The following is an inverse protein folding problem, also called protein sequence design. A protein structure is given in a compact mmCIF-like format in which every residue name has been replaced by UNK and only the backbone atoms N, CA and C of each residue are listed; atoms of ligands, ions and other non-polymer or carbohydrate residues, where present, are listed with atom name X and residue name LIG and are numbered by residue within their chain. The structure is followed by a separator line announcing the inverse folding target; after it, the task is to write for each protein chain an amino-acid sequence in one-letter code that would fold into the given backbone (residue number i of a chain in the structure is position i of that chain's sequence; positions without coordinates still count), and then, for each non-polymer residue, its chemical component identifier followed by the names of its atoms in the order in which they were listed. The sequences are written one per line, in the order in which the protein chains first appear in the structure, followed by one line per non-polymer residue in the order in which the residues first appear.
data_IF_628729323445
#
_entry.id   IF_628729323445
#
_cell.length_a   1.000
_cell.length_b   1.000
_cell.length_c   1.000
_cell.angle_alpha   90.00
_cell.angle_beta   90.00
_cell.angle_gamma   90.00
#
_symmetry.space_group_name_H-M   'P 1'
#
loop_
_entity.id
_entity.type
_entity.pdbx_description
1 polymer ?
#
# COMPACT_ATOMS: atom_id res chain seq x y z
N UNK A 1 40.12 -27.79 -5.91
CA UNK A 1 39.89 -26.41 -5.77
C UNK A 1 38.72 -25.49 -6.21
N UNK A 2 37.82 -26.42 -7.02
CA UNK A 2 37.38 -25.52 -7.93
C UNK A 2 35.42 -25.81 -7.61
N UNK A 3 35.36 -26.28 -6.28
CA UNK A 3 33.89 -26.59 -5.98
C UNK A 3 33.59 -25.35 -5.52
N UNK A 4 34.24 -24.72 -4.77
CA UNK A 4 34.16 -23.48 -3.40
C UNK A 4 33.38 -21.94 -4.83
N UNK A 5 33.91 -22.08 -6.01
CA UNK A 5 33.21 -20.65 -6.86
C UNK A 5 31.83 -20.96 -7.29
N UNK A 6 31.28 -21.46 -7.16
CA UNK A 6 29.81 -21.95 -7.46
C UNK A 6 28.79 -21.88 -6.74
N UNK A 7 28.95 -21.38 -5.26
CA UNK A 7 27.90 -20.73 -4.32
C UNK A 7 27.55 -19.17 -4.68
N UNK A 8 28.31 -18.19 -5.40
CA UNK A 8 28.30 -16.68 -5.53
C UNK A 8 27.98 -16.49 -6.46
N UNK A 9 26.44 -16.39 -7.28
CA UNK A 9 25.79 -15.85 -8.16
C UNK A 9 24.38 -16.16 -8.37
N UNK A 10 23.96 -15.69 -7.12
CA UNK A 10 22.18 -15.66 -7.16
C UNK A 10 22.23 -14.49 -6.26
N UNK A 11 22.65 -13.52 -6.38
CA UNK A 11 21.85 -12.33 -5.69
C UNK A 11 20.49 -12.35 -5.98
N UNK A 12 20.14 -12.55 -5.16
CA UNK A 12 18.55 -12.05 -5.09
C UNK A 12 18.26 -10.87 -5.50
N UNK A 13 18.10 -10.46 -6.87
CA UNK A 13 17.72 -9.24 -6.91
C UNK A 13 16.28 -8.63 -6.21
N UNK A 14 16.77 -7.59 -5.05
CA UNK A 14 15.83 -6.75 -4.53
C UNK A 14 14.90 -6.19 -5.52
N UNK A 15 13.69 -6.36 -5.03
CA UNK A 15 12.76 -5.24 -6.18
C UNK A 15 11.55 -4.98 -5.18
N UNK A 16 11.22 -3.62 -5.60
CA UNK A 16 9.38 -3.18 -5.45
C UNK A 16 8.88 -3.03 -7.25
N UNK A 17 7.99 -4.01 -6.95
CA UNK A 17 6.62 -4.57 -7.63
C UNK A 17 5.29 -3.64 -7.25
N UNK A 18 4.95 -2.98 -8.12
CA UNK A 18 3.19 -2.40 -8.19
C UNK A 18 2.61 -3.42 -9.14
N UNK A 19 1.54 -3.46 -9.22
CA UNK A 19 0.61 -4.22 -9.36
C UNK A 19 -1.16 -3.62 -9.78
N UNK A 20 -1.68 -3.45 -10.79
CA UNK A 20 -2.81 -2.84 -11.02
C UNK A 20 -3.84 -3.84 -11.51
N UNK A 21 -4.60 -4.21 -10.64
CA UNK A 21 -5.95 -5.14 -10.55
C UNK A 21 -7.23 -4.61 -10.75
N UNK A 22 -7.96 -4.98 -12.08
CA UNK A 22 -8.89 -3.96 -11.97
C UNK A 22 -10.09 -4.82 -11.22
N UNK A 23 -10.93 -3.49 -10.77
CA UNK A 23 -11.49 -3.76 -9.23
C UNK A 23 -12.83 -4.94 -10.04
N UNK A 24 -12.94 -6.06 -9.13
CA UNK A 24 -13.60 -7.26 -9.10
C UNK A 24 -12.83 -8.16 -10.23
N UNK A 25 -11.62 -8.24 -10.52
CA UNK A 25 -10.85 -9.64 -10.58
C UNK A 25 -11.33 -10.80 -9.52
N UNK A 26 -11.66 -11.68 -9.76
CA UNK A 26 -11.71 -12.60 -8.75
C UNK A 26 -13.20 -12.65 -8.17
N UNK A 27 -14.15 -11.77 -8.36
CA UNK A 27 -15.61 -11.70 -7.36
C UNK A 27 -16.76 -11.11 -8.12
N UNK A 28 -17.51 -11.45 -8.09
CA UNK A 28 -19.02 -10.92 -9.11
C UNK A 28 -19.51 -10.13 -8.05
N UNK A 29 -19.43 -10.24 -6.73
CA UNK A 29 -19.84 -9.31 -5.80
C UNK A 29 -19.01 -7.56 -5.68
N UNK A 30 -17.96 -8.29 -5.84
CA UNK A 30 -16.65 -6.89 -5.51
C UNK A 30 -16.96 -6.03 -6.95
N UNK A 31 -17.29 -6.98 -8.20
CA UNK A 31 -17.02 -6.80 -9.40
C UNK A 31 -18.49 -5.28 -9.09
N UNK A 32 -19.26 -5.97 -8.89
CA UNK A 32 -20.75 -5.39 -9.06
C UNK A 32 -20.51 -3.67 -8.02
N UNK A 33 -19.93 -3.97 -6.96
CA UNK A 33 -20.15 -2.55 -6.07
C UNK A 33 -19.00 -1.74 -6.93
N UNK A 34 -17.64 -2.62 -7.32
CA UNK A 34 -17.01 -1.12 -8.36
C UNK A 34 -17.68 -0.72 -9.47
N UNK A 35 -18.49 -1.25 -9.93
CA UNK A 35 -19.43 -0.73 -11.34
C UNK A 35 -20.32 0.44 -10.50
N UNK A 36 -21.09 -0.54 -9.49
CA UNK A 36 -22.34 0.60 -8.97
C UNK A 36 -21.59 2.03 -8.52
N UNK A 37 -20.49 1.92 -7.79
CA UNK A 37 -19.71 2.93 -6.83
C UNK A 37 -19.44 4.37 -8.24
N UNK A 38 -18.61 3.38 -9.27
CA UNK A 38 -17.96 3.90 -9.98
C UNK A 38 -19.21 4.99 -10.97
N UNK A 39 -20.17 4.00 -11.38
CA UNK A 39 -21.37 4.61 -12.04
C UNK A 39 -22.12 6.11 -11.02
N UNK A 40 -22.02 5.58 -10.15
CA UNK A 40 -22.86 7.06 -9.08
C UNK A 40 -21.49 7.97 -8.96
N UNK A 41 -20.39 7.74 -8.89
CA UNK A 41 -19.59 9.02 -8.83
C UNK A 41 -19.54 9.44 -10.02
N UNK A 42 -19.13 8.69 -11.16
CA UNK A 42 -19.38 9.42 -12.39
C UNK A 42 -20.01 10.46 -12.74
N UNK A 43 -20.98 10.13 -12.88
CA UNK A 43 -22.61 10.78 -12.90
C UNK A 43 -22.69 12.11 -11.80
N UNK A 44 -21.95 12.05 -10.43
CA UNK A 44 -21.73 13.10 -9.86
C UNK A 44 -20.59 14.15 -10.43
N UNK A 45 -19.71 13.49 -10.72
CA UNK A 45 -18.75 14.23 -11.31
C UNK A 45 -18.88 14.59 -12.44
N UNK A 46 -20.32 14.24 -13.51
CA UNK A 46 -20.57 14.84 -14.35
C UNK A 46 -19.05 14.13 -15.90
N UNK A 47 -18.70 12.76 -15.70
CA UNK A 47 -17.91 12.26 -16.48
C UNK A 47 -18.21 11.31 -16.98
N UNK A 48 -17.31 10.65 -17.57
CA UNK A 48 -17.65 9.27 -18.36
C UNK A 48 -17.36 8.33 -16.93
N UNK A 49 -17.99 7.25 -16.94
CA UNK A 49 -17.53 5.62 -16.34
C UNK A 49 -16.17 5.34 -16.96
N UNK A 50 -15.26 5.09 -16.16
CA UNK A 50 -13.76 4.36 -16.58
C UNK A 50 -13.70 3.18 -15.57
N UNK A 51 -12.31 2.74 -15.60
CA UNK A 51 -11.98 1.23 -15.05
C UNK A 51 -11.50 1.92 -13.71
N UNK A 52 -11.99 0.97 -12.98
CA UNK A 52 -11.32 1.33 -11.85
C UNK A 52 -10.22 -0.28 -11.09
N UNK A 53 -9.04 0.39 -10.42
CA UNK A 53 -8.30 -0.60 -10.39
C UNK A 53 -7.73 0.07 -8.93
N UNK A 54 -7.84 -1.68 -7.90
CA UNK A 54 -7.03 -1.42 -6.73
C UNK A 54 -5.46 -2.26 -6.73
N UNK A 55 -4.53 -1.40 -6.00
CA UNK A 55 -3.01 -2.30 -5.99
C UNK A 55 -2.73 -2.85 -4.92
N UNK A 56 -1.83 -3.57 -5.30
CA UNK A 56 -0.85 -4.47 -4.77
C UNK A 56 0.65 -4.37 -5.10
N UNK A 57 1.22 -4.78 -3.83
CA UNK A 57 2.85 -4.84 -3.99
C UNK A 57 3.59 -6.00 -3.80
N UNK A 58 4.51 -6.68 -5.00
CA UNK A 58 5.37 -7.42 -4.65
C UNK A 58 6.64 -6.81 -4.09
N UNK A 59 7.52 -7.69 -3.39
CA UNK A 59 8.87 -7.03 -2.82
C UNK A 59 9.49 -7.88 -2.28
N UNK A 60 10.53 -7.99 -3.39
CA UNK A 60 11.81 -8.80 -2.91
C UNK A 60 13.21 -8.57 -2.18
N UNK A 61 12.89 -8.85 -1.11
CA UNK A 61 14.16 -8.96 -0.32
C UNK A 61 15.19 -9.48 -0.19
N UNK A 62 16.11 -9.24 0.78
CA UNK A 62 16.90 -10.33 1.17
C UNK A 62 16.72 -11.48 1.71
N UNK A 63 15.24 -11.29 2.72
CA UNK A 63 14.54 -12.00 3.27
C UNK A 63 13.50 -12.86 3.16
N UNK A 64 13.52 -12.58 1.49
CA UNK A 64 12.47 -13.59 0.82
C UNK A 64 11.73 -12.24 -0.23
N UNK A 65 10.57 -13.17 -0.73
CA UNK A 65 9.67 -12.57 -2.10
C UNK A 65 8.09 -12.58 -0.95
N UNK A 66 7.93 -11.36 -0.29
CA UNK A 66 6.99 -10.53 -0.36
C UNK A 66 5.25 -10.03 -0.81
N UNK A 67 4.26 -10.71 -0.60
CA UNK A 67 3.40 -10.32 -1.38
C UNK A 67 2.44 -9.01 -0.10
N UNK A 68 2.00 -7.89 -0.09
CA UNK A 68 1.36 -6.91 0.19
C UNK A 68 0.23 -6.38 -0.06
N UNK A 69 -0.85 -6.76 0.61
CA UNK A 69 -2.21 -6.43 -0.06
C UNK A 69 -2.60 -5.66 1.41
N UNK A 70 -3.91 -5.36 0.98
CA UNK A 70 -5.08 -4.91 2.29
C UNK A 70 -6.33 -5.84 1.48
N UNK A 71 -7.20 -6.68 2.46
CA UNK A 71 -8.03 -7.62 1.98
C UNK A 71 -8.75 -7.96 2.69
N UNK A 72 -10.42 -7.86 2.59
CA UNK A 72 -11.37 -8.29 3.51
C UNK A 72 -10.76 -9.98 4.18
N UNK A 73 -11.14 -9.87 5.34
CA UNK A 73 -10.85 -11.35 6.93
C UNK A 73 -11.69 -12.06 6.46
N UNK A 74 -11.53 -13.26 5.74
CA UNK A 74 -11.54 -14.09 5.19
C UNK A 74 -12.09 -15.69 6.20
N UNK A 75 -11.02 -15.56 6.69
CA UNK A 75 -10.97 -17.21 7.88
C UNK A 75 -10.18 -16.67 9.18
N UNK A 76 -9.75 -17.20 9.52
CA UNK A 76 -9.29 -17.92 10.78
C UNK A 76 -7.46 -17.81 10.70
N UNK A 77 -6.97 -17.18 9.41
CA UNK A 77 -6.15 -18.15 9.01
C UNK A 77 -5.23 -16.95 8.79
N UNK A 78 -5.11 -16.03 9.47
CA UNK A 78 -4.78 -14.85 9.15
C UNK A 78 -3.12 -14.18 9.43
N UNK A 79 -2.40 -15.40 10.40
CA UNK A 79 -0.98 -15.79 11.03
C UNK A 79 -0.33 -15.94 9.48
N UNK A 80 -1.09 -17.25 9.17
CA UNK A 80 -0.06 -17.99 7.32
C UNK A 80 -0.26 -16.97 6.94
N UNK A 81 -0.66 -15.92 6.35
CA UNK A 81 -1.08 -14.88 5.65
C UNK A 81 0.15 -13.77 5.92
N UNK A 82 0.84 -13.60 6.93
CA UNK A 82 1.67 -12.57 7.64
C UNK A 82 0.81 -11.53 7.54
N UNK A 83 -0.47 -11.36 7.93
CA UNK A 83 -0.87 -9.92 8.61
C UNK A 83 -0.53 -9.83 9.96
N UNK A 84 -0.52 -8.17 9.67
CA UNK A 84 0.54 -7.47 10.52
C UNK A 84 -0.17 -6.03 11.04
N UNK A 85 -1.30 -5.97 10.13
CA UNK A 85 -2.39 -5.35 11.19
C UNK A 85 -4.00 -5.63 10.61
N UNK A 86 -5.27 -4.70 11.58
CA UNK A 86 -6.21 -5.00 10.79
C UNK A 86 -6.98 -3.99 10.85
N UNK A 87 -8.70 -3.45 10.20
CA UNK A 87 -9.09 -2.35 10.29
C UNK A 87 -10.43 -2.41 10.02
N UNK A 88 -11.30 -1.57 10.40
CA UNK A 88 -12.69 -1.78 9.98
C UNK A 88 -13.21 -1.22 8.87
N UNK A 89 -14.42 -1.72 8.16
CA UNK A 89 -15.24 -1.49 6.68
C UNK A 89 -15.99 -1.02 7.16
N UNK A 90 -16.49 0.51 6.22
CA UNK A 90 -17.48 0.89 6.24
C UNK A 90 -17.87 2.08 7.62
N UNK A 91 -17.56 1.16 8.87
CA UNK A 91 -17.68 1.98 10.23
C UNK A 91 -16.88 1.42 11.61
N UNK A 92 -16.33 1.85 12.16
CA UNK A 92 -15.51 1.51 13.76
C UNK A 92 -16.69 0.50 14.13
N UNK A 93 -17.88 0.70 14.53
CA UNK A 93 -18.82 0.34 14.88
C UNK A 93 -18.97 -0.98 14.56
N UNK A 94 -19.18 -1.26 13.28
CA UNK A 94 -19.19 -2.61 12.30
C UNK A 94 -17.79 -2.93 12.48
N UNK A 95 -17.10 -2.83 12.67
CA UNK A 95 -15.41 -3.65 12.70
C UNK A 95 -15.34 -4.55 14.36
N UNK A 96 -16.22 -3.84 15.45
CA UNK A 96 -16.88 -5.50 15.75
C UNK A 96 -16.72 -6.54 15.74
N UNK A 97 -17.50 -6.87 14.58
CA UNK A 97 -17.60 -7.43 13.80
C UNK A 97 -16.84 -8.51 12.77
N UNK A 98 -16.55 -9.31 12.52
CA UNK A 98 -15.12 -9.89 11.74
C UNK A 98 -15.80 -9.67 10.36
N UNK A 99 -16.52 -9.76 10.04
CA UNK A 99 -17.47 -9.43 8.58
C UNK A 99 -17.05 -8.56 7.62
N UNK A 100 -16.32 -7.26 9.09
CA UNK A 100 -16.82 -5.99 8.94
C UNK A 100 -15.25 -5.19 8.59
N UNK A 101 -14.21 -6.33 9.28
CA UNK A 101 -12.68 -6.19 8.72
C UNK A 101 -12.03 -6.31 7.72
N UNK A 102 -10.95 -5.74 7.68
CA UNK A 102 -10.07 -5.86 6.72
C UNK A 102 -8.39 -5.98 7.27
N UNK A 103 -7.53 -7.11 6.65
CA UNK A 103 -6.40 -7.02 6.87
C UNK A 103 -5.73 -6.59 6.22
N UNK A 104 -4.45 -6.17 6.96
CA UNK A 104 -3.28 -5.79 6.12
C UNK A 104 -2.02 -6.75 5.76
N UNK A 105 -1.65 -7.32 4.66
CA UNK A 105 -0.50 -8.75 5.21
C UNK A 105 0.30 -8.14 4.42
N UNK A 106 1.39 -8.57 5.44
CA UNK A 106 3.19 -8.80 4.77
C UNK A 106 3.28 -10.32 4.78
N UNK A 107 2.70 -10.51 3.14
CA UNK A 107 2.73 -12.58 3.10
C UNK A 107 4.20 -13.09 2.52
N UNK A 108 4.71 -13.48 2.88
CA UNK A 108 6.05 -13.96 2.57
C UNK A 108 5.72 -15.40 1.73
N UNK A 109 5.80 -15.57 0.65
CA UNK A 109 5.60 -16.30 -0.46
C UNK A 109 4.04 -15.99 -0.90
N UNK A 110 3.42 -14.66 -0.55
CA UNK A 110 1.62 -14.97 -1.00
C UNK A 110 2.03 -14.96 -2.14
N UNK A 111 0.71 -14.91 -2.48
CA UNK A 111 0.08 -15.09 -3.55
C UNK A 111 -1.13 -13.78 -4.14
N UNK A 112 -1.15 -12.98 -5.58
CA UNK A 112 -1.88 -11.97 -5.49
C UNK A 112 -2.98 -12.89 -5.89
N UNK A 113 -4.46 -13.19 -5.51
CA UNK A 113 -5.43 -13.40 -6.14
C UNK A 113 -5.44 -13.61 -8.02
N UNK A 114 -5.95 -12.86 -8.93
CA UNK A 114 -6.44 -12.67 -10.09
C UNK A 114 -5.43 -11.77 -10.65
N UNK A 115 -4.03 -12.20 -10.41
CA UNK A 115 -2.89 -11.61 -10.60
C UNK A 115 -2.69 -11.50 -12.49
N UNK A 116 -3.48 -12.97 -12.54
CA UNK A 116 -3.30 -13.29 -14.73
C UNK A 116 -4.22 -11.73 -14.84
N UNK A 117 -4.87 -11.21 -14.33
CA UNK A 117 -5.49 -9.94 -14.94
C UNK A 117 -5.15 -8.97 -14.45
N UNK A 118 -3.77 -8.47 -13.80
CA UNK A 118 -3.19 -7.47 -13.82
C UNK A 118 -3.12 -6.99 -14.79
N UNK A 119 -3.08 -5.15 -15.21
CA UNK A 119 -3.44 -4.76 -16.47
C UNK A 119 -1.79 -3.99 -16.11
N UNK A 120 -1.25 -3.33 -17.13
CA UNK A 120 0.13 -2.60 -16.97
C UNK A 120 0.96 -3.39 -16.03
N UNK A 121 0.85 -4.60 -15.64
CA UNK A 121 2.06 -5.05 -14.28
C UNK A 121 2.95 -5.80 -14.99
N UNK A 122 3.38 -6.38 -13.97
CA UNK A 122 4.45 -5.29 -12.99
C UNK A 122 5.60 -4.20 -13.27
N UNK A 123 4.59 -3.46 -12.55
CA UNK A 123 5.68 -2.16 -12.46
C UNK A 123 6.75 -1.77 -11.63
N UNK A 124 7.95 -2.32 -12.39
CA UNK A 124 9.05 -2.14 -11.34
C UNK A 124 9.60 -0.59 -10.63
N UNK A 125 9.44 -0.45 -9.62
CA UNK A 125 9.43 0.89 -8.89
C UNK A 125 10.59 1.05 -8.04
N UNK A 126 11.56 0.02 -8.22
CA UNK A 126 12.97 0.29 -7.67
C UNK A 126 13.47 -1.10 -7.56
N UNK A 127 14.82 -1.22 -7.49
CA UNK A 127 16.02 -2.51 -7.60
C UNK A 127 17.15 -2.33 -6.37
N UNK A 128 16.50 -0.92 -5.67
CA UNK A 128 17.36 -1.04 -4.26
C UNK A 128 17.33 -1.58 -3.08
N UNK A 129 17.83 -2.60 -2.41
CA UNK A 129 17.53 -3.39 -1.64
C UNK A 129 17.13 -3.22 0.14
N UNK A 130 17.91 -1.47 -0.24
CA UNK A 130 17.66 -0.80 1.54
C UNK A 130 15.93 0.14 1.46
N UNK A 131 15.66 0.47 0.44
CA UNK A 131 14.71 0.87 0.23
C UNK A 131 13.32 -0.47 0.38
N UNK A 132 13.18 -1.55 -0.41
CA UNK A 132 12.77 -2.99 -0.15
C UNK A 132 12.49 -3.09 0.83
N UNK A 133 13.84 -3.07 1.73
CA UNK A 133 13.82 -3.66 3.42
C UNK A 133 12.82 -2.62 3.97
N UNK A 134 13.29 -1.05 3.85
CA UNK A 134 12.46 0.01 4.63
C UNK A 134 10.98 -0.21 4.18
N UNK A 135 10.07 -0.33 3.09
CA UNK A 135 9.28 -0.56 2.90
C UNK A 135 8.35 -1.82 3.42
N UNK A 136 9.30 -3.08 3.76
CA UNK A 136 8.98 -4.30 4.78
C UNK A 136 9.14 -3.83 6.36
N UNK A 137 9.56 -2.42 6.56
CA UNK A 137 9.84 -2.36 8.21
C UNK A 137 8.46 -1.82 8.03
N UNK A 138 8.04 -0.56 6.95
CA UNK A 138 7.20 0.05 7.40
C UNK A 138 5.40 -0.59 7.54
N UNK A 139 5.38 -1.17 6.67
CA UNK A 139 4.13 -2.52 6.92
C UNK A 139 3.13 -2.38 7.87
N UNK A 140 3.75 -2.67 9.54
CA UNK A 140 3.14 -2.77 10.34
C UNK A 140 2.52 -1.31 10.83
N UNK A 141 3.31 -0.34 10.20
CA UNK A 141 3.33 1.38 10.77
C UNK A 141 2.15 1.35 9.92
N UNK A 142 1.50 1.10 9.16
CA UNK A 142 0.35 1.65 7.74
C UNK A 142 -0.86 2.22 9.53
N UNK A 143 -1.51 3.10 8.79
CA UNK A 143 -2.69 3.73 9.47
C UNK A 143 -4.18 2.60 9.09
N UNK A 144 -4.41 2.19 10.05
CA UNK A 144 -5.96 1.33 10.47
C UNK A 144 -7.12 2.29 10.34
N UNK A 145 -7.23 3.18 9.32
CA UNK A 145 -8.19 4.12 9.20
C UNK A 145 -9.77 2.54 8.62
N UNK A 146 -10.69 3.24 8.84
CA UNK A 146 -11.72 2.60 8.23
C UNK A 146 -11.97 2.64 6.91
N UNK A 147 -11.64 1.22 6.06
CA UNK A 147 -12.15 1.11 4.89
C UNK A 147 -13.32 1.67 4.18
N UNK A 148 -12.96 2.47 3.06
CA UNK A 148 -14.30 3.18 2.47
C UNK A 148 -14.16 4.22 3.12
N UNK A 149 -14.08 5.33 4.04
CA UNK A 149 -14.33 6.63 4.71
C UNK A 149 -13.26 7.93 4.64
N UNK A 150 -13.36 8.44 4.33
CA UNK A 150 -12.11 9.56 4.70
C UNK A 150 -11.76 9.83 5.98
N UNK A 151 -11.98 8.81 7.06
CA UNK A 151 -11.91 8.64 8.51
C UNK A 151 -10.47 9.60 8.58
N UNK A 152 -9.47 9.93 7.98
CA UNK A 152 -8.25 11.04 7.14
C UNK A 152 -8.15 12.32 7.02
N UNK A 153 -8.93 12.84 6.54
CA UNK A 153 -9.36 14.09 5.84
C UNK A 153 -8.43 14.06 5.60
N UNK A 154 -8.55 12.82 4.29
CA UNK A 154 -7.24 13.19 2.97
C UNK A 154 -7.94 13.88 1.91
N UNK A 155 -9.06 13.68 1.52
CA UNK A 155 -9.59 14.18 0.82
C UNK A 155 -10.56 13.15 0.16
N UNK A 156 -9.91 11.51 -0.37
CA UNK A 156 -10.68 10.57 -0.48
C UNK A 156 -10.84 9.36 0.16
N UNK A 157 -11.52 8.50 0.09
CA UNK A 157 -11.21 7.10 1.21
C UNK A 157 -10.28 6.39 1.22
N UNK A 158 -10.03 5.88 2.64
CA UNK A 158 -9.16 5.03 2.91
C UNK A 158 -9.15 3.58 2.48
N UNK A 159 -8.30 2.79 1.90
CA UNK A 159 -8.91 1.37 1.19
C UNK A 159 -7.01 0.97 0.55
N UNK A 160 -7.52 -0.18 -0.66
CA UNK A 160 -5.81 -0.85 -0.69
C UNK A 160 -4.68 0.18 -1.66
N UNK A 161 -5.45 1.22 -2.22
CA UNK A 161 -4.85 1.98 -3.27
C UNK A 161 -4.11 3.04 -2.12
N UNK A 162 -4.47 3.48 -0.86
CA UNK A 162 -4.35 4.24 0.10
C UNK A 162 -3.16 3.48 0.93
N UNK A 163 -3.17 2.33 1.35
CA UNK A 163 -1.86 1.38 1.77
C UNK A 163 -0.82 1.37 1.40
N UNK A 164 -1.02 1.18 -0.25
CA UNK A 164 0.02 1.33 -1.58
C UNK A 164 0.76 2.56 -1.67
N UNK A 165 0.02 3.72 -1.79
CA UNK A 165 0.69 5.08 -2.07
C UNK A 165 0.94 5.29 -0.47
N UNK A 166 0.67 5.44 0.36
CA UNK A 166 1.28 5.22 1.75
C UNK A 166 2.70 4.79 1.81
N UNK A 167 2.59 3.27 1.67
CA UNK A 167 4.08 2.62 2.01
C UNK A 167 5.30 3.43 0.60
N UNK A 168 4.60 3.19 -0.23
CA UNK A 168 5.78 3.90 -1.42
C UNK A 168 6.28 5.28 -1.20
N UNK A 169 5.00 6.42 -0.94
CA UNK A 169 5.60 7.63 -0.45
C UNK A 169 6.68 7.88 1.08
N UNK A 170 6.37 7.01 1.46
CA UNK A 170 6.95 6.70 2.79
C UNK A 170 8.59 6.00 2.61
N UNK A 171 8.35 5.59 2.00
CA UNK A 171 9.61 4.90 1.38
C UNK A 171 10.56 5.59 0.72
N UNK A 172 10.27 6.74 -0.23
CA UNK A 172 10.99 7.47 -1.04
C UNK A 172 11.34 7.23 -2.25
N UNK A 173 9.84 6.40 -2.64
CA UNK A 173 9.58 5.94 -4.33
C UNK A 173 9.12 7.05 -5.27
N UNK A 174 9.56 7.58 -6.14
CA UNK A 174 8.65 8.60 -6.73
C UNK A 174 7.28 8.27 -7.29
N UNK A 175 6.38 8.76 -6.78
CA UNK A 175 4.77 8.48 -6.60
C UNK A 175 4.45 9.54 -7.40
N UNK A 176 5.37 10.64 -7.60
CA UNK A 176 4.52 11.49 -8.60
C UNK A 176 4.27 11.27 -10.09
N UNK A 177 5.10 10.29 -10.49
CA UNK A 177 4.86 9.49 -11.68
C UNK A 177 4.10 8.25 -11.65
N UNK A 178 3.61 7.76 -10.88
CA UNK A 178 2.96 6.84 -11.35
C UNK A 178 1.04 7.04 -11.20
N UNK A 179 0.78 6.01 -11.78
CA UNK A 179 -0.23 6.52 -12.45
C UNK A 179 -1.43 5.28 -12.70
N UNK A 180 -2.85 4.70 -12.61
CA UNK A 180 -3.37 3.85 -12.72
C UNK A 180 -2.89 3.20 -14.38
N UNK A 181 -3.47 2.20 -15.08
CA UNK A 181 -3.55 2.28 -16.23
C UNK A 181 -4.21 3.27 -17.27
N UNK A 182 -3.88 3.30 -18.35
CA UNK A 182 -4.44 4.42 -18.77
C UNK A 182 -6.05 4.52 -19.22
N UNK A 183 -6.78 5.24 -19.12
CA UNK A 183 -8.30 6.03 -18.80
C UNK A 183 -8.93 5.13 -17.59
N UNK A 184 -7.79 4.82 -16.16
CA UNK A 184 -8.64 4.34 -15.48
C UNK A 184 -8.29 5.06 -14.35
N UNK A 185 -8.96 5.01 -13.29
CA UNK A 185 -8.61 5.23 -11.59
C UNK A 185 -8.33 4.65 -10.69
N UNK A 186 -7.75 4.72 -9.76
CA UNK A 186 -7.30 4.53 -8.30
C UNK A 186 -7.80 5.12 -7.55
N UNK A 187 -9.15 4.95 -6.98
CA UNK A 187 -9.87 5.89 -6.04
C UNK A 187 -9.03 5.19 -4.63
N UNK A 188 -9.08 6.89 -3.48
CA UNK A 188 -7.83 6.34 -1.88
C UNK A 188 -6.24 6.51 -2.28
N UNK A 189 -5.73 6.59 -4.13
CA UNK A 189 -4.27 6.55 -3.78
C UNK A 189 -4.32 8.05 -3.34
N UNK A 190 -4.57 9.14 -3.57
CA UNK A 190 -4.03 10.50 -3.35
C UNK A 190 -4.25 10.46 -1.50
N UNK A 191 -5.26 9.73 -0.81
CA UNK A 191 -5.49 9.45 0.56
C UNK A 191 -4.41 8.94 1.08
N UNK A 192 -3.59 8.29 0.39
CA UNK A 192 -2.35 7.61 0.80
C UNK A 192 -0.63 8.59 1.09
N UNK A 193 -0.80 9.49 0.24
CA UNK A 193 0.11 10.39 -0.57
C UNK A 193 0.12 11.51 0.63
N UNK A 194 -1.33 11.67 1.11
CA UNK A 194 -1.54 13.39 1.71
C UNK A 194 -1.15 12.60 3.29
N UNK A 195 -1.55 11.32 3.55
CA UNK A 195 -1.30 10.98 5.30
C UNK A 195 0.42 10.58 5.34
N UNK A 196 0.70 9.71 4.04
CA UNK A 196 2.28 9.63 4.26
C UNK A 196 3.40 11.34 4.40
N UNK A 197 2.85 11.91 3.35
CA UNK A 197 3.48 13.46 3.47
C UNK A 197 2.80 14.38 5.09
N UNK A 198 2.24 14.16 5.62
CA UNK A 198 2.00 14.92 7.03
C UNK A 198 2.57 14.36 7.75
N UNK A 199 2.79 13.09 7.92
CA UNK A 199 3.77 12.44 9.03
C UNK A 199 5.51 12.90 8.70
N UNK A 200 5.70 13.37 7.84
CA UNK A 200 7.01 13.40 7.08
C UNK A 200 7.35 15.05 7.80
N UNK A 201 6.52 15.67 7.31
CA UNK A 201 6.53 17.02 7.57
C UNK A 201 6.40 17.38 9.61
N UNK A 202 5.43 16.55 9.98
CA UNK A 202 5.36 16.63 11.24
C UNK A 202 6.85 15.83 12.25
N UNK A 203 7.98 14.97 11.22
CA UNK A 203 8.68 14.26 11.70
C UNK A 203 9.91 15.24 11.81
N UNK A 204 10.37 16.36 10.11
CA UNK A 204 11.07 16.78 10.09
C UNK A 204 11.20 18.48 11.26
N UNK A 205 9.55 18.62 11.43
CA UNK A 205 9.39 19.53 12.34
C UNK A 205 10.25 19.44 13.81
N UNK A 206 10.04 18.36 14.46
CA UNK A 206 10.06 17.81 15.71
C UNK A 206 11.86 17.50 15.33
N UNK A 207 12.92 17.23 14.63
CA UNK A 207 13.93 17.45 14.34
C UNK A 207 14.97 18.85 14.81
N UNK A 208 14.22 19.72 14.62
CA UNK A 208 14.65 20.88 14.15
C UNK A 208 14.53 21.85 15.17
N UNK A 209 14.24 21.33 16.88
CA UNK A 209 14.15 22.03 18.14
C UNK A 209 16.01 22.11 18.19
N UNK A 210 16.36 23.45 17.75
CA UNK A 210 17.57 24.00 18.04
C UNK A 210 17.88 24.19 20.00
N UNK A 211 18.92 23.18 19.58
CA UNK A 211 20.35 23.08 21.23
C UNK A 211 20.13 25.30 21.54
N UNK A 212 19.54 25.41 23.21
CA UNK A 212 20.34 26.79 22.69
C UNK A 212 21.53 26.85 23.36
N UNK A 213 22.24 27.34 22.34
CA UNK A 213 23.75 27.77 22.43
C UNK A 213 23.89 28.43 23.90
N UNK A 214 24.82 27.59 24.99
CA UNK A 214 24.93 28.15 26.17
C UNK A 214 25.55 29.06 25.94
N UNK A 215 25.64 30.82 26.16
CA UNK A 215 26.91 31.65 26.29
C UNK A 215 27.84 31.31 26.93
N UNK A 216 28.97 31.21 26.25
CA UNK A 216 30.40 31.49 27.00
C UNK A 216 30.54 32.54 28.61
N UNK A 217 30.67 31.99 29.11
CA UNK A 217 30.67 33.16 30.25
C UNK A 217 31.98 33.83 30.10
N UNK A 218 32.45 35.41 29.66
CA UNK A 218 33.51 35.83 29.71
C UNK A 218 33.66 36.30 31.33
N UNK A 219 34.97 35.82 31.86
CA UNK A 219 35.37 36.06 33.45
C UNK A 219 37.15 36.71 32.22
#
# INVERSE_FOLDING_TARGET
MERRRARSTLRQMSSIELYWLPLGAGGHSVRLNGLVFEAVVARVERRTACDLYHSALVVHAPSGRFVIEQAPVRDNQGAKRGVVAEGPVGSRLAGRFRIFRYEVRRWRNGVIPDIAEAVASPQLLSDDPSQAQRLLDLVPEVPTAVWGLDELDAGEMWNSNSLTSWLLERTGVDTDTLQPPLGGRAPGWDAGLVVARRVSVAAGARGRVIRPEHPLGVV
#
